data_IF_727840441988
#
_entry.id   IF_727840441988
#
_cell.length_a   1.000
_cell.length_b   1.000
_cell.length_c   1.000
_cell.angle_alpha   90.00
_cell.angle_beta   90.00
_cell.angle_gamma   90.00
#
_symmetry.space_group_name_H-M   'P 1'
#
loop_
_entity.id
_entity.type
_entity.pdbx_description
1 polymer ?
#
# COMPACT_ATOMS: atom_id res chain seq x y z
N UNK A 1 7.14 33.62 -76.43
CA UNK A 1 7.14 32.62 -77.05
C UNK A 1 6.21 31.42 -76.48
N UNK A 2 5.76 30.41 -77.79
CA UNK A 2 4.84 29.29 -77.74
C UNK A 2 4.39 28.78 -76.52
N UNK A 3 3.02 28.37 -76.27
CA UNK A 3 2.64 27.19 -75.10
C UNK A 3 2.51 26.33 -76.58
N UNK A 4 2.64 24.89 -75.61
CA UNK A 4 1.60 24.00 -75.34
C UNK A 4 2.19 23.03 -74.39
N UNK A 5 0.95 21.87 -73.74
CA UNK A 5 0.31 21.77 -73.15
C UNK A 5 0.33 20.54 -71.72
N UNK A 6 -0.76 20.12 -71.08
CA UNK A 6 -1.62 19.20 -70.68
C UNK A 6 -0.90 18.02 -69.67
N UNK A 7 -1.74 18.51 -67.95
CA UNK A 7 -1.94 16.81 -67.95
C UNK A 7 -3.29 17.34 -66.96
N UNK A 8 -4.42 16.51 -67.59
CA UNK A 8 -5.19 16.38 -66.88
C UNK A 8 -5.23 15.34 -65.81
N UNK A 9 -5.99 15.25 -65.03
CA UNK A 9 -6.24 14.24 -63.72
C UNK A 9 -7.01 14.59 -62.36
N UNK A 10 -8.15 13.90 -61.94
CA UNK A 10 -9.65 14.01 -62.48
C UNK A 10 -10.34 14.18 -60.99
N UNK A 11 -11.58 14.37 -61.20
CA UNK A 11 -12.72 15.14 -60.69
C UNK A 11 -12.71 13.41 -59.34
N UNK A 12 -13.35 13.77 -58.26
CA UNK A 12 -13.44 12.63 -57.43
C UNK A 12 -14.03 13.04 -55.87
N UNK A 13 -14.98 13.66 -55.88
CA UNK A 13 -16.31 12.91 -54.90
C UNK A 13 -16.44 13.98 -53.71
N UNK A 14 -16.84 14.63 -53.94
CA UNK A 14 -18.18 14.75 -52.69
C UNK A 14 -18.46 14.30 -51.94
N UNK A 15 -17.40 13.92 -50.08
CA UNK A 15 -18.13 12.99 -49.64
C UNK A 15 -18.79 13.63 -48.31
N UNK A 16 -19.78 13.96 -48.45
CA UNK A 16 -20.99 13.92 -47.67
C UNK A 16 -20.51 13.84 -46.23
N UNK A 17 -20.79 15.36 -45.28
CA UNK A 17 -21.30 15.32 -44.28
C UNK A 17 -21.32 13.98 -42.89
N UNK A 18 -20.74 12.64 -43.29
CA UNK A 18 -20.60 11.75 -42.28
C UNK A 18 -20.60 12.59 -40.15
N UNK A 19 -21.65 12.52 -39.59
CA UNK A 19 -22.07 12.61 -38.57
C UNK A 19 -20.30 12.37 -37.76
N UNK A 20 -19.68 13.40 -37.23
CA UNK A 20 -18.55 12.69 -36.17
C UNK A 20 -19.27 12.41 -34.88
N UNK A 21 -19.66 10.85 -34.72
CA UNK A 21 -20.37 10.76 -33.92
C UNK A 21 -19.38 10.85 -32.05
N UNK A 22 -20.07 12.01 -31.71
CA UNK A 22 -19.13 12.19 -30.46
C UNK A 22 -19.34 11.02 -29.51
N UNK A 23 -18.02 10.19 -29.64
CA UNK A 23 -17.90 8.79 -28.40
C UNK A 23 -18.43 9.51 -27.39
N UNK A 24 -19.11 8.74 -26.46
CA UNK A 24 -19.50 9.12 -25.08
C UNK A 24 -18.46 8.60 -24.74
N UNK A 25 -17.46 9.88 -24.49
CA UNK A 25 -16.14 9.58 -23.68
C UNK A 25 -16.71 9.93 -22.50
N UNK A 26 -17.32 8.59 -21.52
CA UNK A 26 -17.35 8.32 -20.63
C UNK A 26 -16.68 9.39 -19.54
N UNK A 27 -17.22 10.31 -18.83
CA UNK A 27 -17.19 11.26 -17.84
C UNK A 27 -16.27 10.41 -16.84
N UNK A 28 -15.33 10.31 -16.92
CA UNK A 28 -13.40 9.45 -15.88
C UNK A 28 -14.32 10.53 -14.95
N UNK A 29 -15.26 10.87 -14.33
CA UNK A 29 -14.99 12.05 -12.89
C UNK A 29 -13.70 11.32 -12.12
N UNK A 30 -13.10 12.81 -12.50
CA UNK A 30 -11.71 12.76 -11.66
C UNK A 30 -12.52 12.38 -10.08
N UNK A 31 -12.03 11.41 -9.27
CA UNK A 31 -12.22 11.36 -7.87
C UNK A 31 -10.73 11.71 -7.55
N UNK A 32 -10.73 12.43 -6.78
CA UNK A 32 -9.70 13.08 -5.90
C UNK A 32 -9.04 11.66 -5.20
N UNK A 33 -7.84 11.65 -5.73
CA UNK A 33 -6.74 10.87 -5.59
C UNK A 33 -7.32 10.21 -3.62
N UNK A 34 -7.42 9.01 -3.64
CA UNK A 34 -7.63 8.54 -2.56
C UNK A 34 -6.17 8.13 -1.50
N UNK A 35 -6.46 8.80 -0.40
CA UNK A 35 -4.93 8.87 0.27
C UNK A 35 -4.67 7.81 1.09
N UNK A 36 -5.62 6.84 0.91
CA UNK A 36 -5.70 5.56 1.44
C UNK A 36 -5.28 4.40 0.85
N UNK A 37 -4.42 4.48 0.29
CA UNK A 37 -3.64 3.21 -0.48
C UNK A 37 -3.04 2.00 0.22
N UNK A 38 -2.52 1.09 -0.36
CA UNK A 38 -1.80 -0.08 0.12
C UNK A 38 -0.16 0.78 -0.07
N UNK A 39 0.36 0.13 1.45
CA UNK A 39 2.04 0.48 1.28
C UNK A 39 1.92 1.74 2.34
N UNK A 40 0.65 2.67 2.47
CA UNK A 40 0.81 3.87 3.06
C UNK A 40 0.74 3.45 4.61
N UNK A 41 1.75 4.30 5.61
CA UNK A 41 1.40 3.80 7.03
C UNK A 41 0.41 4.55 7.36
N UNK A 42 0.13 3.88 8.39
CA UNK A 42 -1.09 4.50 9.21
C UNK A 42 -0.94 3.98 10.70
N UNK A 43 -1.37 5.24 11.74
CA UNK A 43 -1.14 4.83 12.93
C UNK A 43 -2.16 4.43 13.71
N UNK A 44 -2.67 3.56 14.45
CA UNK A 44 -3.96 2.69 15.15
C UNK A 44 -4.30 3.79 16.32
N UNK A 45 -5.48 4.35 15.79
CA UNK A 45 -5.77 5.09 17.17
C UNK A 45 -6.74 4.24 18.23
N UNK A 46 -7.07 2.74 18.28
CA UNK A 46 -7.81 2.01 19.04
C UNK A 46 -7.75 0.95 19.40
N UNK A 47 -8.05 0.02 20.79
CA UNK A 47 -8.20 -1.08 20.81
C UNK A 47 -6.29 -1.47 21.40
N UNK A 48 -6.29 -2.65 21.41
CA UNK A 48 -4.86 -3.52 21.74
C UNK A 48 -4.03 -2.70 21.55
N UNK A 49 -3.88 -2.75 20.23
CA UNK A 49 -2.76 -1.77 19.05
C UNK A 49 -2.46 -0.69 18.96
N UNK A 50 -3.44 0.24 20.15
CA UNK A 50 -3.33 1.44 19.64
C UNK A 50 -1.86 1.93 19.76
N UNK A 51 -1.48 3.26 19.25
CA UNK A 51 -0.27 3.99 19.74
C UNK A 51 0.75 3.20 18.49
N UNK A 52 0.46 2.35 17.55
CA UNK A 52 0.93 1.50 16.83
C UNK A 52 1.14 2.02 15.41
N UNK A 53 2.46 1.62 14.74
CA UNK A 53 2.56 1.73 13.55
C UNK A 53 2.01 0.86 12.56
N UNK A 54 1.48 1.13 11.58
CA UNK A 54 1.19 -0.21 10.62
C UNK A 54 0.91 0.17 9.58
N UNK A 55 1.37 -0.28 8.19
CA UNK A 55 0.84 -0.44 7.13
C UNK A 55 -0.40 -1.22 6.63
N UNK A 56 -0.65 -0.02 5.37
CA UNK A 56 -1.73 -1.08 4.83
C UNK A 56 -1.39 -2.25 3.88
N UNK A 57 -1.99 -3.07 3.97
CA UNK A 57 -1.85 -4.31 2.72
C UNK A 57 -3.16 -4.28 1.92
N UNK A 58 -4.26 -3.99 2.55
CA UNK A 58 -5.23 -4.33 1.47
C UNK A 58 -6.43 -3.19 2.20
N UNK A 59 -6.90 -2.66 1.16
CA UNK A 59 -8.05 -1.48 1.54
C UNK A 59 -9.66 -2.40 0.89
N UNK A 60 -10.64 -2.42 1.84
CA UNK A 60 -12.08 -2.59 1.44
C UNK A 60 -12.52 -1.62 1.72
N UNK A 61 -13.09 -0.82 0.43
CA UNK A 61 -13.57 0.05 0.73
C UNK A 61 -15.16 0.10 0.60
N UNK A 62 -15.64 -1.01 -0.17
CA UNK A 62 -17.00 -1.53 -0.30
C UNK A 62 -17.71 -2.47 0.79
N UNK A 63 -16.75 -2.71 1.85
CA UNK A 63 -17.09 -3.67 2.98
C UNK A 63 -17.00 -5.35 2.79
N UNK A 64 -17.52 -5.90 3.45
CA UNK A 64 -17.56 -7.54 2.97
C UNK A 64 -18.94 -8.08 3.91
N UNK A 65 -19.87 -8.99 3.13
CA UNK A 65 -21.03 -9.75 4.03
C UNK A 65 -20.83 -9.89 5.66
N UNK A 66 -19.27 -9.81 6.36
CA UNK A 66 -19.19 -10.01 7.37
C UNK A 66 -19.14 -8.42 7.97
N UNK A 67 -18.71 -7.29 7.73
CA UNK A 67 -18.55 -6.54 7.76
C UNK A 67 -18.88 -5.30 6.39
N UNK A 68 -19.88 -4.95 6.70
CA UNK A 68 -20.68 -4.00 5.85
C UNK A 68 -20.07 -2.20 5.57
N UNK A 69 -19.02 -2.08 6.81
CA UNK A 69 -18.36 -0.82 6.54
C UNK A 69 -17.33 -1.00 5.95
N UNK A 70 -16.37 0.00 5.62
CA UNK A 70 -15.27 0.49 5.03
C UNK A 70 -14.24 0.10 5.79
N UNK A 71 -13.37 -1.06 5.40
CA UNK A 71 -12.19 -1.40 6.84
C UNK A 71 -10.82 -1.70 5.67
N UNK A 72 -9.27 -1.66 6.70
CA UNK A 72 -8.54 -1.96 5.75
C UNK A 72 -7.65 -3.39 6.39
N UNK A 73 -7.03 -3.93 5.86
CA UNK A 73 -5.70 -5.34 6.52
C UNK A 73 -4.40 -4.44 6.54
N UNK A 74 -4.47 -4.57 7.98
CA UNK A 74 -2.96 -3.68 8.31
C UNK A 74 -2.04 -4.62 8.97
N UNK A 75 -0.86 -4.39 8.76
CA UNK A 75 0.04 -5.51 9.16
C UNK A 75 1.18 -4.28 9.94
N UNK A 76 1.32 -4.36 11.04
CA UNK A 76 2.41 -3.32 12.15
C UNK A 76 3.32 -3.97 12.57
N UNK A 77 4.18 -3.29 13.47
CA UNK A 77 4.87 -3.97 14.88
C UNK A 77 4.04 -3.44 16.11
N UNK A 78 4.19 -4.53 16.66
CA UNK A 78 3.49 -4.92 18.49
C UNK A 78 4.70 -4.35 19.19
N UNK A 79 5.93 -4.90 18.72
CA UNK A 79 7.25 -4.66 19.48
C UNK A 79 8.17 -4.69 18.36
N UNK A 80 8.67 -3.08 19.16
CA UNK A 80 9.59 -2.12 18.45
C UNK A 80 11.37 -2.45 18.46
N UNK A 81 11.82 -2.72 17.30
CA UNK A 81 13.65 -2.78 17.63
C UNK A 81 13.96 -2.27 18.78
N UNK A 82 14.85 -2.26 19.69
CA UNK A 82 15.40 -1.28 21.07
C UNK A 82 16.63 -0.28 19.84
N UNK A 83 16.64 0.44 20.43
CA UNK A 83 18.00 1.56 19.83
C UNK A 83 19.34 0.34 20.18
N UNK A 84 20.21 0.99 19.17
CA UNK A 84 21.80 0.15 18.85
C UNK A 84 22.57 0.91 19.12
N UNK A 85 23.36 0.92 20.42
CA UNK A 85 24.85 1.35 19.65
C UNK A 85 25.91 0.75 19.39
N UNK A 86 27.23 1.45 18.80
CA UNK A 86 28.29 0.46 18.22
C UNK A 86 29.15 -0.01 19.64
N UNK A 87 29.29 0.11 20.77
CA UNK A 87 30.07 -0.92 21.51
C UNK A 87 29.12 -2.05 22.19
N UNK A 88 27.76 -2.36 21.29
CA UNK A 88 26.90 -3.68 21.74
C UNK A 88 28.10 -5.02 21.04
N UNK A 89 27.74 -6.29 21.90
CA UNK A 89 28.04 -7.35 21.35
C UNK A 89 27.10 -7.51 20.01
N UNK A 90 27.15 -8.43 19.65
CA UNK A 90 26.38 -8.83 18.66
C UNK A 90 25.48 -9.82 18.95
N UNK A 91 25.67 -10.57 20.30
CA UNK A 91 24.51 -11.28 20.56
C UNK A 91 23.39 -10.06 21.35
N UNK A 92 23.49 -9.29 21.92
CA UNK A 92 23.13 -7.70 22.60
C UNK A 92 22.22 -7.46 21.32
N UNK A 93 22.88 -7.04 19.93
CA UNK A 93 22.08 -6.35 18.57
C UNK A 93 21.37 -6.88 18.19
N UNK A 94 21.14 -8.95 18.32
CA UNK A 94 20.32 -10.25 17.93
C UNK A 94 19.02 -9.75 18.51
N UNK A 95 18.98 -9.79 20.03
CA UNK A 95 18.62 -9.63 20.95
C UNK A 95 17.69 -8.23 20.70
N UNK A 96 17.83 -7.07 20.43
CA UNK A 96 17.14 -5.73 19.76
C UNK A 96 16.93 -5.71 19.27
N UNK A 97 17.22 -6.05 17.59
CA UNK A 97 16.60 -6.03 16.53
C UNK A 97 15.56 -6.81 15.73
N UNK A 98 14.93 -8.06 17.13
CA UNK A 98 14.10 -8.45 17.10
C UNK A 98 12.38 -7.72 17.05
N UNK A 99 11.78 -7.85 15.93
CA UNK A 99 10.48 -7.76 16.08
C UNK A 99 9.43 -8.16 16.17
N UNK A 100 8.55 -8.52 16.80
CA UNK A 100 7.12 -8.71 16.65
C UNK A 100 5.94 -8.10 16.16
N UNK A 101 5.90 -8.52 14.43
CA UNK A 101 4.28 -8.24 13.93
C UNK A 101 2.93 -8.58 14.61
N UNK A 102 2.28 -7.68 14.07
CA UNK A 102 0.91 -7.84 13.87
C UNK A 102 0.16 -8.00 13.15
N UNK A 103 -0.86 -8.89 12.77
CA UNK A 103 -1.74 -8.93 11.66
C UNK A 103 -3.52 -8.51 12.19
N UNK A 104 -3.72 -7.13 11.93
CA UNK A 104 -5.24 -7.28 11.87
C UNK A 104 -6.46 -6.35 10.82
N UNK A 105 -7.74 -6.69 11.13
CA UNK A 105 -8.58 -5.85 10.19
C UNK A 105 -9.09 -4.66 10.60
N UNK A 106 -8.96 -3.26 10.79
CA UNK A 106 -8.98 -2.57 11.40
C UNK A 106 -10.29 -1.67 10.55
N UNK A 107 -11.05 -0.73 10.86
CA UNK A 107 -12.69 0.54 10.56
C UNK A 107 -11.33 1.67 10.17
N UNK A 108 -11.45 2.25 9.43
CA UNK A 108 -11.01 3.17 8.45
C UNK A 108 -11.00 4.41 9.41
N UNK A 109 -12.15 4.65 10.54
CA UNK A 109 -12.23 5.62 11.80
C UNK A 109 -11.18 5.39 12.56
N UNK A 110 -10.74 4.47 12.38
CA UNK A 110 -9.85 3.89 13.81
C UNK A 110 -8.26 4.13 13.22
N UNK A 111 -7.85 4.13 12.41
CA UNK A 111 -6.70 4.76 11.31
C UNK A 111 -6.78 6.75 11.79
N UNK A 112 -5.33 6.57 12.01
CA UNK A 112 -4.99 8.55 11.36
C UNK A 112 -3.35 7.84 10.61
N UNK A 113 -4.18 8.80 9.28
CA UNK A 113 -3.38 8.22 7.94
C UNK A 113 -1.86 9.23 8.53
N UNK A 114 -0.95 8.75 7.82
CA UNK A 114 0.31 9.64 7.58
C UNK A 114 0.98 9.70 6.57
N UNK A 115 1.69 10.64 6.36
CA UNK A 115 1.95 10.89 4.72
C UNK A 115 2.77 10.60 4.31
N UNK A 116 3.62 9.21 5.18
CA UNK A 116 5.39 8.27 4.71
C UNK A 116 4.42 6.85 4.67
N UNK A 117 5.16 6.61 3.29
CA UNK A 117 4.77 5.02 2.94
C UNK A 117 5.97 4.48 3.03
N UNK A 118 5.46 2.83 3.29
CA UNK A 118 6.40 1.86 3.18
C UNK A 118 6.31 1.12 2.36
N UNK A 119 7.20 1.06 1.11
CA UNK A 119 7.23 -0.75 -0.10
C UNK A 119 7.90 -0.94 0.86
N UNK A 120 6.36 -1.81 0.72
CA UNK A 120 6.94 -3.62 1.33
C UNK A 120 5.36 -4.73 0.55
N UNK A 121 5.65 -5.38 -0.41
CA UNK A 121 5.01 -6.45 -0.57
C UNK A 121 4.62 -7.50 -0.04
N UNK A 122 4.00 -6.77 0.63
CA UNK A 122 2.52 -7.60 2.09
C UNK A 122 1.50 -8.45 0.89
N UNK A 123 1.05 -8.02 0.08
CA UNK A 123 -0.49 -8.34 -0.67
C UNK A 123 -0.40 -9.63 -1.15
N UNK A 124 0.66 -10.67 -1.11
CA UNK A 124 1.32 -12.12 -1.40
C UNK A 124 0.69 -12.19 -0.45
N UNK A 125 1.13 -12.01 1.06
CA UNK A 125 1.38 -13.02 2.45
C UNK A 125 0.38 -12.81 3.16
N UNK A 126 -0.48 -11.65 3.39
CA UNK A 126 -1.72 -11.48 3.65
C UNK A 126 -3.35 -11.21 3.06
N UNK A 127 -3.53 -12.17 2.91
CA UNK A 127 -4.93 -12.13 2.19
C UNK A 127 -5.88 -12.46 3.29
N UNK A 128 -7.34 -12.08 2.82
CA UNK A 128 -8.92 -11.63 3.98
C UNK A 128 -8.70 -12.76 4.69
N UNK A 129 -8.20 -14.12 4.12
CA UNK A 129 -9.14 -15.35 4.54
C UNK A 129 -8.45 -15.51 5.38
N UNK A 130 -7.22 -15.38 5.83
CA UNK A 130 -6.45 -15.63 6.44
C UNK A 130 -6.61 -14.59 8.15
N UNK A 131 -6.91 -13.79 7.73
CA UNK A 131 -7.19 -12.43 9.14
C UNK A 131 -8.74 -12.97 9.59
N UNK A 132 -9.83 -13.28 8.73
CA UNK A 132 -10.69 -13.93 8.80
C UNK A 132 -11.01 -14.99 9.70
N UNK A 133 -10.47 -16.26 8.60
CA UNK A 133 -10.31 -17.19 9.46
C UNK A 133 -9.92 -17.55 10.60
N UNK A 134 -10.52 -18.46 11.42
CA UNK A 134 -10.91 -19.22 12.82
C UNK A 134 -9.34 -19.69 13.20
N UNK A 135 -8.72 -20.30 12.08
CA UNK A 135 -7.28 -21.00 12.27
C UNK A 135 -6.26 -20.39 12.40
N UNK A 136 -5.77 -21.03 13.89
CA UNK A 136 -4.47 -19.89 14.33
C UNK A 136 -3.41 -19.83 13.78
N UNK A 137 -3.17 -21.57 13.48
CA UNK A 137 -2.21 -21.73 12.68
C UNK A 137 -1.53 -20.81 11.58
N UNK A 138 -3.03 -21.05 10.64
CA UNK A 138 -2.23 -19.59 9.19
C UNK A 138 -1.84 -18.43 10.08
N UNK A 139 -2.65 -17.72 10.84
CA UNK A 139 -2.03 -16.65 11.31
C UNK A 139 -0.92 -16.42 11.94
N UNK A 140 -0.64 -17.34 12.74
CA UNK A 140 0.76 -17.94 13.23
C UNK A 140 2.00 -17.86 12.23
N UNK A 141 1.74 -18.76 11.09
CA UNK A 141 2.66 -18.57 9.84
C UNK A 141 3.00 -17.39 9.19
N UNK A 142 1.90 -16.57 8.78
CA UNK A 142 2.09 -15.38 8.38
C UNK A 142 2.57 -14.15 9.01
N UNK A 143 2.51 -14.44 10.64
CA UNK A 143 3.19 -13.63 11.63
C UNK A 143 4.84 -13.87 11.26
N UNK A 144 4.99 -15.12 11.00
CA UNK A 144 6.47 -15.67 10.93
C UNK A 144 6.81 -14.60 9.53
N UNK A 145 6.40 -14.98 8.65
CA UNK A 145 6.55 -14.43 7.19
C UNK A 145 6.52 -13.12 7.11
N UNK A 146 5.81 -12.12 7.79
CA UNK A 146 5.68 -10.47 8.18
C UNK A 146 7.09 -10.53 8.64
N UNK A 147 7.20 -11.32 9.71
CA UNK A 147 8.48 -10.55 11.11
C UNK A 147 9.93 -10.80 9.59
N UNK A 148 10.15 -11.87 9.18
CA UNK A 148 11.12 -11.68 7.84
C UNK A 148 11.34 -10.97 7.55
N UNK A 149 9.94 -10.23 6.66
CA UNK A 149 10.00 -9.04 5.52
C UNK A 149 10.70 -7.47 6.26
N UNK A 150 10.05 -7.36 7.60
CA UNK A 150 10.29 -6.20 8.63
C UNK A 150 11.41 -6.42 8.89
N UNK A 151 12.18 -7.31 9.45
CA UNK A 151 13.25 -7.81 10.01
C UNK A 151 14.70 -7.13 8.95
N UNK A 152 14.37 -7.97 7.72
CA UNK A 152 15.14 -7.34 6.45
C UNK A 152 14.85 -6.15 6.01
N UNK A 153 13.50 -5.01 6.18
CA UNK A 153 13.39 -3.56 6.40
C UNK A 153 14.43 -3.05 7.31
N UNK A 154 14.27 -3.44 8.42
CA UNK A 154 15.00 -2.83 9.87
C UNK A 154 16.41 -3.14 9.38
N UNK A 155 17.19 -4.01 8.80
CA UNK A 155 18.32 -4.26 8.84
C UNK A 155 18.64 -3.11 7.19
N UNK A 156 17.84 -3.10 6.49
CA UNK A 156 18.58 -1.92 5.71
C UNK A 156 18.18 -0.63 6.23
N UNK A 157 16.96 -0.17 7.03
CA UNK A 157 16.70 0.58 7.71
C UNK A 157 17.94 1.45 8.07
N UNK A 158 18.86 0.57 9.16
CA UNK A 158 20.24 0.64 9.83
C UNK A 158 21.53 1.16 9.06
N UNK A 159 21.55 0.15 7.90
CA UNK A 159 22.34 0.53 6.75
C UNK A 159 22.36 2.03 5.96
N UNK A 160 20.64 2.30 5.88
CA UNK A 160 20.71 3.72 4.57
C UNK A 160 20.09 4.67 5.44
N UNK A 161 19.36 4.20 6.39
CA UNK A 161 18.81 5.39 7.38
C UNK A 161 17.03 5.90 6.74
N UNK A 162 16.80 5.11 5.62
CA UNK A 162 15.67 5.28 5.23
C UNK A 162 14.65 4.26 6.14
N UNK A 163 13.48 4.94 5.95
CA UNK A 163 11.86 4.48 7.05
C UNK A 163 12.57 4.70 8.44
N UNK A 164 13.54 5.65 9.10
CA UNK A 164 13.71 5.22 10.38
C UNK A 164 12.78 5.50 11.12
N UNK A 165 11.47 6.43 10.75
CA UNK A 165 10.10 6.87 11.58
C UNK A 165 9.20 5.55 12.01
N UNK A 166 9.10 4.84 10.73
CA UNK A 166 8.39 3.42 10.83
C UNK A 166 8.84 2.90 12.14
N UNK A 167 10.33 2.44 12.59
CA UNK A 167 10.88 1.64 13.15
C UNK A 167 10.98 1.97 14.64
N UNK A 168 11.11 3.53 14.49
CA UNK A 168 10.45 3.87 16.24
C UNK A 168 9.33 4.23 16.91
N UNK A 169 9.74 3.71 18.13
CA UNK A 169 8.22 3.57 19.13
C UNK A 169 7.66 5.42 19.15
N UNK A 170 6.79 5.67 18.78
CA UNK A 170 6.07 6.62 19.15
C UNK A 170 5.88 6.60 21.00
N UNK A 171 6.26 8.06 20.90
CA UNK A 171 5.85 8.12 22.29
C UNK A 171 4.76 9.16 22.36
N UNK A 172 3.79 8.78 23.21
CA UNK A 172 2.56 9.65 23.56
C UNK A 172 2.66 9.77 25.22
#
# INVERSE_FOLDING_TARGET
ARAPPSRACPARERRSRGVRCWRTMSSSEKKSPKFLKAGKIVLLLNGRMAGKKAVIVKTLDEGTPDRPYGHCIVAGIQKYPLKITKSMSEKKIAKRSRIKPFIKCVNYNHLMPTRYSLDIELKSVVTTDIVAGSNPTARSNCRKDVKKLLEDKYNTCVKTGKNKWFFQKLRF
#
